data_IF_490311243422
#
_entry.id   IF_490311243422
#
_cell.length_a   1.000
_cell.length_b   1.000
_cell.length_c   1.000
_cell.angle_alpha   90.00
_cell.angle_beta   90.00
_cell.angle_gamma   90.00
#
_symmetry.space_group_name_H-M   'P 1'
#
loop_
_entity.id
_entity.type
_entity.pdbx_description
1 polymer ?
#
# COMPACT_ATOMS: atom_id res chain seq x y z
N UNK A 1 -4.80 -5.21 15.13
CA UNK A 1 -3.55 -3.98 14.10
C UNK A 1 -4.48 -3.66 12.81
N UNK A 2 -4.84 -2.51 12.52
CA UNK A 2 -5.79 -2.53 10.62
C UNK A 2 -4.52 -2.02 9.85
N UNK A 3 -4.81 -2.38 8.87
CA UNK A 3 -4.41 -2.22 7.69
C UNK A 3 -5.40 -1.73 6.57
N UNK A 4 -5.31 -0.43 5.92
CA UNK A 4 -5.58 -0.20 5.24
C UNK A 4 -5.30 -0.08 3.82
N UNK A 5 -6.50 -0.98 2.73
CA UNK A 5 -5.51 -1.25 1.43
C UNK A 5 -6.18 -0.34 0.82
N UNK A 6 -5.53 0.57 -0.04
CA UNK A 6 -5.67 1.35 -1.45
C UNK A 6 -5.22 0.82 -2.84
N UNK A 7 -6.31 -0.34 -3.90
CA UNK A 7 -5.88 -0.65 -4.92
C UNK A 7 -6.70 -0.25 -5.93
N UNK A 8 -6.17 0.14 -7.33
CA UNK A 8 -6.98 -0.18 -8.36
C UNK A 8 -8.00 -1.27 -8.24
N UNK A 9 -9.26 -1.08 -8.03
CA UNK A 9 -10.21 -2.46 -8.03
C UNK A 9 -11.42 -2.15 -9.21
N UNK A 10 -11.39 -0.89 -9.98
CA UNK A 10 -12.09 -1.05 -11.18
C UNK A 10 -11.15 0.52 -11.94
N UNK A 11 -11.47 0.16 -13.26
CA UNK A 11 -10.53 1.24 -14.44
C UNK A 11 -9.44 1.01 -14.87
N UNK A 12 -8.62 1.31 -15.13
CA UNK A 12 -6.89 0.68 -15.87
C UNK A 12 -6.17 0.41 -14.91
N UNK A 13 -5.60 -0.92 -14.93
CA UNK A 13 -4.97 -1.78 -14.11
C UNK A 13 -5.99 -2.13 -12.82
N UNK A 14 -7.11 -2.41 -12.99
CA UNK A 14 -7.90 -3.26 -12.03
C UNK A 14 -7.50 -4.79 -11.89
N UNK A 15 -6.94 -5.12 -12.94
CA UNK A 15 -6.85 -6.68 -13.11
C UNK A 15 -5.07 -6.93 -11.58
N UNK A 16 -4.80 -5.88 -11.73
CA UNK A 16 -3.35 -5.39 -10.42
C UNK A 16 -3.80 -5.43 -9.48
N UNK A 17 -4.83 -4.46 -9.38
CA UNK A 17 -5.29 -4.46 -7.91
C UNK A 17 -6.26 -5.43 -7.79
N UNK A 18 -7.07 -6.18 -8.21
CA UNK A 18 -7.84 -7.08 -7.62
C UNK A 18 -6.80 -8.52 -7.39
N UNK A 19 -5.79 -8.64 -8.52
CA UNK A 19 -4.70 -9.82 -7.35
C UNK A 19 -4.28 -9.39 -6.59
N UNK A 20 -3.62 -8.17 -6.27
CA UNK A 20 -3.12 -7.42 -4.82
C UNK A 20 -4.29 -7.64 -3.71
N UNK A 21 -5.65 -7.67 -3.62
CA UNK A 21 -6.27 -7.65 -3.03
C UNK A 21 -6.34 -8.78 -2.24
N UNK A 22 -6.46 -9.79 -3.54
CA UNK A 22 -6.37 -11.41 -3.23
C UNK A 22 -5.39 -12.06 -2.22
N UNK A 23 -4.36 -11.20 -2.99
CA UNK A 23 -2.99 -11.77 -1.67
C UNK A 23 -3.23 -11.13 -1.21
N UNK A 24 -3.40 -9.82 -0.32
CA UNK A 24 -3.56 -9.49 0.70
C UNK A 24 -4.75 -9.83 1.63
N UNK A 25 -5.52 -10.78 0.76
CA UNK A 25 -6.38 -11.34 1.91
C UNK A 25 -6.34 -12.74 2.63
N UNK A 26 -5.61 -13.40 1.37
CA UNK A 26 -5.10 -14.70 1.84
C UNK A 26 -3.58 -14.48 2.66
N UNK A 27 -2.87 -13.46 2.44
CA UNK A 27 -1.72 -13.38 3.77
C UNK A 27 -2.48 -13.06 4.77
N UNK A 28 -3.35 -12.07 5.24
CA UNK A 28 -4.29 -11.97 6.61
C UNK A 28 -4.87 -13.00 7.00
N UNK A 29 -6.11 -14.10 6.13
CA UNK A 29 -6.20 -15.03 6.77
C UNK A 29 -4.96 -16.45 7.21
N UNK A 30 -4.29 -16.19 6.41
CA UNK A 30 -2.83 -17.19 6.88
C UNK A 30 -2.25 -16.74 8.58
N UNK A 31 -1.83 -15.23 8.37
CA UNK A 31 -1.39 -14.69 9.44
C UNK A 31 -2.00 -14.53 11.00
N UNK A 32 -3.29 -14.33 10.85
CA UNK A 32 -4.39 -14.49 11.66
C UNK A 32 -4.41 -16.05 11.71
N UNK A 33 -4.90 -17.52 11.09
CA UNK A 33 -4.52 -18.57 11.35
C UNK A 33 -3.63 -18.78 12.29
N UNK A 34 -2.53 -18.38 12.00
CA UNK A 34 -1.01 -18.31 13.01
C UNK A 34 -0.92 -17.77 14.49
N UNK A 35 -2.05 -16.85 14.68
CA UNK A 35 -2.06 -16.40 15.89
C UNK A 35 -2.57 -14.77 15.54
N UNK A 36 -1.90 -14.41 14.44
CA UNK A 36 -1.71 -13.04 14.13
C UNK A 36 -0.22 -12.23 14.30
N UNK A 37 -0.58 -10.97 14.34
CA UNK A 37 0.82 -9.91 14.30
C UNK A 37 1.12 -10.30 15.74
N UNK A 38 2.13 -10.91 16.58
CA UNK A 38 2.56 -10.80 17.94
C UNK A 38 1.28 -11.00 19.00
N UNK A 39 0.21 -11.60 18.17
CA UNK A 39 -0.94 -12.21 19.31
C UNK A 39 -2.27 -11.48 18.36
N UNK A 40 -2.10 -10.72 17.73
CA UNK A 40 -3.15 -9.70 17.67
C UNK A 40 -3.51 -9.63 16.19
N UNK A 41 -4.95 -10.03 16.14
CA UNK A 41 -5.81 -10.51 15.09
C UNK A 41 -5.42 -8.71 13.81
N UNK A 42 -5.40 -9.14 12.45
CA UNK A 42 -4.99 -8.01 11.68
C UNK A 42 -6.76 -8.02 11.02
N UNK A 43 -6.88 -6.69 10.70
CA UNK A 43 -8.49 -6.19 10.00
C UNK A 43 -7.86 -5.85 8.50
N UNK A 44 -8.32 -6.09 7.60
CA UNK A 44 -7.63 -5.78 6.31
C UNK A 44 -9.20 -4.76 6.15
N UNK A 45 -8.88 -3.21 5.54
CA UNK A 45 -9.68 -2.64 5.05
C UNK A 45 -9.94 -2.12 3.62
N UNK A 46 -10.11 -2.60 2.66
CA UNK A 46 -9.75 -2.08 1.24
C UNK A 46 -10.91 -1.65 0.54
N UNK A 47 -10.15 -0.39 0.20
CA UNK A 47 -11.09 0.53 -1.04
C UNK A 47 -10.32 0.17 -2.29
N UNK A 48 -11.30 0.90 -3.08
CA UNK A 48 -10.72 1.28 -5.07
C UNK A 48 -10.13 2.48 -5.08
N UNK A 49 -9.31 2.34 -5.14
CA UNK A 49 -8.59 3.73 -5.99
C UNK A 49 -9.51 4.38 -7.53
N UNK A 50 -9.96 3.39 -8.54
CA UNK A 50 -10.19 4.12 -9.74
C UNK A 50 -9.43 4.56 -10.68
N UNK A 51 -7.85 4.72 -9.90
CA UNK A 51 -6.96 5.12 -10.80
C UNK A 51 -7.10 6.84 -10.63
N UNK A 52 -7.56 7.30 -9.59
CA UNK A 52 -7.94 8.73 -9.75
C UNK A 52 -7.23 9.24 -8.28
N UNK A 53 -6.77 10.48 -8.27
CA UNK A 53 -5.79 10.90 -7.24
C UNK A 53 -6.51 11.89 -6.19
N UNK A 54 -8.09 12.10 -7.21
CA UNK A 54 -9.07 12.63 -6.28
C UNK A 54 -10.11 11.83 -5.33
N UNK A 55 -9.32 10.48 -5.85
CA UNK A 55 -10.08 9.10 -5.26
C UNK A 55 -9.11 8.76 -3.85
N UNK A 56 -8.14 8.95 -4.41
CA UNK A 56 -6.59 8.19 -3.24
C UNK A 56 -6.95 9.75 -2.46
N UNK A 57 -7.03 10.39 -2.22
CA UNK A 57 -7.20 11.53 -1.00
C UNK A 57 -8.51 11.10 -0.39
N UNK A 58 -9.46 11.07 -0.61
CA UNK A 58 -10.67 10.92 -0.19
C UNK A 58 -10.39 9.20 0.78
N UNK A 59 -9.88 8.69 0.18
CA UNK A 59 -9.55 7.04 0.52
C UNK A 59 -8.63 7.49 1.97
N UNK A 60 -7.26 8.19 2.33
CA UNK A 60 -6.63 8.40 2.85
C UNK A 60 -7.35 8.91 3.85
N UNK A 61 -8.23 10.62 3.89
CA UNK A 61 -8.76 10.53 4.96
C UNK A 61 -9.58 9.53 5.72
N UNK A 62 -10.68 8.91 4.91
CA UNK A 62 -11.29 8.24 5.52
C UNK A 62 -10.52 7.46 6.60
N UNK A 63 -9.64 6.54 5.63
CA UNK A 63 -8.95 5.28 6.43
C UNK A 63 -8.25 6.14 7.65
N UNK A 64 -7.80 7.48 7.49
CA UNK A 64 -7.06 7.80 8.57
C UNK A 64 -8.09 8.50 9.57
N UNK A 65 -8.74 9.16 9.60
CA UNK A 65 -9.65 9.51 10.63
C UNK A 65 -11.09 8.67 10.88
N UNK A 66 -11.51 8.07 10.01
CA UNK A 66 -12.50 7.07 10.51
C UNK A 66 -12.32 5.38 10.58
N UNK A 67 -11.63 5.07 9.78
CA UNK A 67 -11.21 3.44 9.85
C UNK A 67 -9.93 3.59 10.97
N UNK A 68 -9.30 4.42 11.22
CA UNK A 68 -8.52 4.76 11.99
C UNK A 68 -7.06 3.83 12.02
N UNK A 69 -6.51 3.66 10.73
CA UNK A 69 -5.14 2.49 10.70
C UNK A 69 -4.20 2.42 10.90
N UNK A 70 -3.28 1.77 11.36
CA UNK A 70 -2.00 1.75 11.88
C UNK A 70 -1.13 1.71 10.45
N UNK A 71 -1.63 0.85 9.59
CA UNK A 71 -0.79 1.15 8.15
C UNK A 71 -1.97 1.37 6.57
N UNK A 72 -1.20 1.97 6.16
CA UNK A 72 -1.97 2.25 4.47
C UNK A 72 -0.97 1.57 3.72
N UNK A 73 -1.75 1.03 3.12
CA UNK A 73 -0.70 -0.08 1.89
C UNK A 73 -0.93 0.05 0.52
N UNK A 74 -0.18 0.39 -1.06
CA UNK A 74 -1.20 -0.43 -1.85
C UNK A 74 -1.17 0.97 -3.27
N UNK A 75 -0.92 2.15 -2.69
CA UNK A 75 -0.82 2.89 -3.87
C UNK A 75 0.33 2.52 -4.97
N UNK A 76 -0.40 1.51 -6.13
CA UNK A 76 -0.04 1.04 -7.38
C UNK A 76 0.39 1.70 -8.72
N UNK A 77 -0.38 3.17 -8.55
CA UNK A 77 0.22 4.22 -9.65
C UNK A 77 1.16 5.50 -8.76
N UNK A 78 2.10 6.03 -9.20
CA UNK A 78 2.88 6.83 -8.65
C UNK A 78 2.41 8.51 -8.23
N UNK A 79 1.63 9.08 -9.68
CA UNK A 79 0.62 9.99 -9.18
C UNK A 79 -0.13 10.10 -7.97
N UNK A 80 -0.96 8.67 -7.66
CA UNK A 80 -1.55 8.73 -6.70
C UNK A 80 -1.05 8.63 -5.10
N UNK A 81 0.31 8.41 -5.47
CA UNK A 81 1.68 7.66 -4.59
C UNK A 81 1.95 9.43 -3.48
N UNK A 82 2.20 10.40 -5.05
CA UNK A 82 2.36 11.37 -4.51
C UNK A 82 1.79 12.37 -4.02
N UNK A 83 0.48 12.29 -4.28
CA UNK A 83 -0.69 12.99 -3.72
C UNK A 83 -0.24 12.68 -2.15
N UNK A 84 -0.77 11.34 -1.89
CA UNK A 84 -1.51 10.77 -0.61
C UNK A 84 -0.02 10.66 0.50
N UNK A 85 1.18 10.92 -0.15
CA UNK A 85 2.25 10.31 0.82
C UNK A 85 2.34 11.53 2.04
N UNK A 86 2.47 12.37 1.79
CA UNK A 86 2.15 14.00 2.69
C UNK A 86 1.04 13.66 3.73
N UNK A 87 -0.78 13.74 3.35
CA UNK A 87 -1.44 13.25 4.49
C UNK A 87 -1.23 11.90 5.28
N UNK A 88 -0.51 10.84 4.46
CA UNK A 88 -0.06 9.79 5.35
C UNK A 88 1.12 9.71 6.32
N UNK A 89 1.71 10.67 6.21
CA UNK A 89 2.53 10.71 6.93
C UNK A 89 2.72 11.60 7.80
N UNK A 90 2.02 12.96 7.70
CA UNK A 90 1.62 14.04 8.52
C UNK A 90 0.50 13.52 9.71
N UNK A 91 -0.14 12.38 9.42
CA UNK A 91 -1.03 11.87 10.38
C UNK A 91 -0.52 10.50 11.15
N UNK A 92 0.62 10.55 10.66
CA UNK A 92 1.83 9.38 11.99
C UNK A 92 1.38 8.40 11.34
N UNK A 93 1.20 7.96 10.19
CA UNK A 93 0.44 6.66 10.31
C UNK A 93 1.71 5.95 8.72
N UNK A 94 1.73 4.93 9.17
CA UNK A 94 2.72 4.32 7.95
C UNK A 94 2.12 3.71 6.32
N UNK A 95 2.64 4.39 5.30
CA UNK A 95 2.81 3.89 3.98
C UNK A 95 3.42 3.03 3.39
N UNK A 96 3.26 1.94 2.73
CA UNK A 96 3.28 1.05 1.93
C UNK A 96 3.20 1.15 0.61
N UNK A 97 4.35 1.65 0.09
CA UNK A 97 3.67 1.07 -1.21
C UNK A 97 4.69 0.04 -2.06
N UNK A 98 3.72 -0.74 -2.69
CA UNK A 98 4.01 -2.71 -3.38
C UNK A 98 4.88 -1.90 -5.07
N UNK A 99 4.74 -0.59 -5.60
CA UNK A 99 5.28 -0.88 -6.74
C UNK A 99 5.79 0.81 -6.83
N UNK A 100 4.73 1.83 -6.53
CA UNK A 100 5.52 2.64 -6.61
C UNK A 100 6.48 3.40 -6.57
N UNK A 101 8.05 3.61 -6.95
CA UNK A 101 8.98 4.64 -6.29
C UNK A 101 8.74 5.67 -7.42
N UNK A 102 8.03 6.76 -6.44
CA UNK A 102 8.72 8.22 -7.06
C UNK A 102 10.10 8.49 -6.21
N UNK A 103 10.65 8.78 -7.01
CA UNK A 103 12.31 9.54 -6.27
C UNK A 103 12.59 10.36 -5.49
N UNK A 104 11.19 10.92 -5.09
CA UNK A 104 10.42 12.14 -4.59
C UNK A 104 10.39 11.34 -3.24
N UNK A 105 9.67 10.36 -2.55
CA UNK A 105 9.40 9.84 -1.76
C UNK A 105 10.44 9.33 -0.80
N UNK A 106 11.70 9.84 -0.91
CA UNK A 106 12.63 8.65 -0.43
C UNK A 106 12.93 9.77 1.02
N UNK A 107 12.67 11.17 1.01
CA UNK A 107 12.72 11.61 2.59
C UNK A 107 11.88 11.81 3.40
N UNK A 108 10.92 10.80 3.36
CA UNK A 108 9.94 10.83 5.05
C UNK A 108 9.83 9.87 5.77
N UNK A 109 10.42 10.14 7.22
CA UNK A 109 9.70 9.27 8.32
C UNK A 109 8.31 8.61 7.78
N UNK A 110 8.44 7.24 8.10
CA UNK A 110 7.01 6.72 8.16
C UNK A 110 7.02 6.33 6.35
N UNK A 111 7.62 6.22 5.68
CA UNK A 111 7.51 5.42 4.51
C UNK A 111 8.04 4.38 4.26
N UNK A 112 7.88 3.47 4.00
CA UNK A 112 8.20 2.40 3.18
C UNK A 112 7.68 1.77 1.86
N UNK A 113 9.09 1.64 0.91
CA UNK A 113 8.90 1.19 -0.02
C UNK A 113 9.20 -0.41 -0.10
N UNK A 114 7.99 -0.69 -0.43
CA UNK A 114 8.22 -2.48 -0.66
C UNK A 114 8.30 -2.32 -2.21
N UNK A 115 9.23 -2.88 -2.68
CA UNK A 115 9.18 -3.07 -4.96
C UNK A 115 8.74 -4.64 -4.71
N UNK A 116 7.61 -5.00 -5.14
CA UNK A 116 7.11 -6.40 -5.47
C UNK A 116 7.61 -5.96 -7.39
N UNK A 117 8.56 -6.08 -7.56
CA UNK A 117 8.86 -6.17 -9.35
C UNK A 117 8.13 -7.88 -9.65
N UNK A 118 7.34 -7.06 -10.63
CA UNK A 118 6.81 -8.74 -11.31
C UNK A 118 7.23 -9.20 -12.43
N UNK A 119 8.83 -8.78 -12.49
CA UNK A 119 9.81 -9.30 -12.99
C UNK A 119 10.92 -9.61 -12.64
N UNK A 120 11.15 -11.12 -12.15
CA UNK A 120 12.08 -11.75 -12.12
C UNK A 120 11.70 -12.83 -12.26
N UNK A 121 11.74 -13.48 -13.30
CA UNK A 121 11.48 -14.88 -14.02
C UNK A 121 12.96 -14.59 -15.30
N UNK A 122 13.96 -14.10 -15.32
CA UNK A 122 14.86 -13.51 -16.22
C UNK A 122 16.44 -13.68 -15.51
N UNK A 123 16.55 -14.18 -14.25
CA UNK A 123 17.55 -13.55 -13.53
C UNK A 123 18.87 -12.42 -12.80
N UNK A 124 18.25 -11.08 -13.18
CA UNK A 124 19.23 -9.91 -13.22
C UNK A 124 18.53 -8.66 -12.19
N UNK A 125 19.35 -9.49 -10.73
CA UNK A 125 19.08 -8.14 -9.49
C UNK A 125 20.25 -7.07 -9.92
N UNK A 126 20.07 -5.56 -10.05
CA UNK A 126 20.73 -4.69 -10.11
C UNK A 126 20.40 -3.73 -8.88
N UNK A 127 21.05 -4.22 -7.82
CA UNK A 127 20.72 -3.28 -6.75
C UNK A 127 21.82 -1.99 -7.14
N UNK A 128 21.19 -0.74 -6.82
CA UNK A 128 21.91 0.85 -7.00
C UNK A 128 21.61 0.87 -5.55
N UNK A 129 23.01 1.25 -4.72
CA UNK A 129 23.10 1.81 -3.28
C UNK A 129 23.50 3.58 -3.99
N UNK A 130 22.77 4.21 -3.59
CA UNK A 130 22.75 5.86 -3.50
C UNK A 130 23.93 6.07 -2.77
N UNK A 131 25.00 6.57 -2.85
CA UNK A 131 26.15 7.03 -2.04
C UNK A 131 25.96 8.36 -1.50
#
# INVERSE_FOLDING_TARGET
VKIGCMVPLTGKGAEWGQTAKISMEIATEEINAKGGIGGLPIELICYDTQTLEAEGLKIVSRLVERDNVDFVVGPIFSNILGAIHKPVVDAGKFLISPNAGPSTARDGAGHFIVEIESEDFSGRSRLERHR
#
